data_IF_607299339748
#
_entry.id   IF_607299339748
#
_cell.length_a   1.000
_cell.length_b   1.000
_cell.length_c   1.000
_cell.angle_alpha   90.00
_cell.angle_beta   90.00
_cell.angle_gamma   90.00
#
_symmetry.space_group_name_H-M   'P 1'
#
loop_
_entity.id
_entity.type
_entity.pdbx_description
1 polymer ?
#
# COMPACT_ATOMS: atom_id res chain seq x y z
N UNK A 1 -25.27 0.63 11.62
CA UNK A 1 -24.89 1.57 10.87
C UNK A 1 -24.66 2.77 10.16
N UNK A 2 -23.58 3.25 10.48
CA UNK A 2 -24.22 4.75 10.12
C UNK A 2 -23.56 4.62 8.11
N UNK A 3 -24.63 6.20 7.61
CA UNK A 3 -24.34 6.38 6.55
C UNK A 3 -23.36 6.59 5.35
N UNK A 4 -22.02 6.22 5.97
CA UNK A 4 -20.97 6.07 5.98
C UNK A 4 -20.59 4.60 5.38
N UNK A 5 -21.04 4.12 6.19
CA UNK A 5 -20.61 2.78 5.62
C UNK A 5 -20.83 1.96 4.99
N UNK A 6 -22.71 2.06 5.34
CA UNK A 6 -23.72 1.56 4.16
C UNK A 6 -22.94 2.12 2.30
N UNK A 7 -22.85 3.19 2.43
CA UNK A 7 -21.96 3.68 1.25
C UNK A 7 -20.58 3.16 0.52
N UNK A 8 -20.27 3.06 1.85
CA UNK A 8 -18.65 2.07 1.39
C UNK A 8 -18.97 0.89 0.85
N UNK A 9 -20.14 -0.01 1.28
CA UNK A 9 -19.94 -1.46 1.06
C UNK A 9 -20.83 -1.52 0.03
N UNK A 10 -21.64 -0.57 -0.50
CA UNK A 10 -22.61 -0.07 -2.00
C UNK A 10 -20.97 0.15 -3.32
N UNK A 11 -20.51 0.53 -2.78
CA UNK A 11 -19.36 1.34 -3.52
C UNK A 11 -18.54 0.02 -3.96
N UNK A 12 -18.15 -0.62 -2.97
CA UNK A 12 -16.84 -1.72 -2.99
C UNK A 12 -17.69 -3.34 -3.64
N UNK A 13 -19.40 -3.16 -3.60
CA UNK A 13 -20.18 -4.56 -4.26
C UNK A 13 -20.35 -3.36 -5.78
N UNK A 14 -20.45 -2.41 -6.24
CA UNK A 14 -20.32 -2.27 -7.14
C UNK A 14 -19.25 -2.67 -7.81
N UNK A 15 -18.03 -1.57 -7.39
CA UNK A 15 -16.53 -2.55 -8.12
C UNK A 15 -16.31 -4.19 -8.49
N UNK A 16 -16.79 -4.17 -7.48
CA UNK A 16 -16.51 -6.22 -8.01
C UNK A 16 -17.53 -6.69 -8.67
N UNK A 17 -18.64 -5.97 -8.83
CA UNK A 17 -19.76 -6.55 -9.79
C UNK A 17 -18.85 -6.15 -11.36
N UNK A 18 -18.85 -5.02 -11.46
CA UNK A 18 -18.09 -4.35 -12.83
C UNK A 18 -17.28 -5.21 -12.99
N UNK A 19 -15.99 -5.44 -12.31
CA UNK A 19 -15.02 -6.49 -12.73
C UNK A 19 -15.54 -8.00 -13.05
N UNK A 20 -16.49 -8.74 -12.65
CA UNK A 20 -17.07 -9.78 -12.86
C UNK A 20 -18.23 -9.46 -13.57
N UNK A 21 -17.99 -8.44 -14.71
CA UNK A 21 -19.15 -8.56 -15.45
C UNK A 21 -17.94 -8.44 -16.87
N UNK A 22 -16.76 -7.88 -16.78
CA UNK A 22 -15.43 -8.05 -17.54
C UNK A 22 -14.78 -9.16 -17.13
N UNK A 23 -15.59 -10.46 -16.75
CA UNK A 23 -14.62 -11.48 -16.68
C UNK A 23 -12.64 -11.68 -15.66
N UNK A 24 -12.63 -10.13 -15.28
CA UNK A 24 -11.21 -10.03 -14.51
C UNK A 24 -10.86 -9.90 -13.20
N UNK A 25 -12.05 -10.38 -12.36
CA UNK A 25 -11.88 -10.63 -10.94
C UNK A 25 -10.26 -11.39 -10.74
N UNK A 26 -10.29 -12.45 -11.53
CA UNK A 26 -9.34 -13.52 -10.84
C UNK A 26 -8.07 -13.04 -11.47
N UNK A 27 -7.70 -12.04 -12.35
CA UNK A 27 -6.36 -11.53 -12.72
C UNK A 27 -5.90 -10.49 -11.59
N UNK A 28 -7.03 -9.80 -11.64
CA UNK A 28 -7.14 -8.68 -10.44
C UNK A 28 -6.67 -9.04 -9.09
N UNK A 29 -7.23 -10.04 -8.79
CA UNK A 29 -7.08 -10.90 -7.43
C UNK A 29 -5.76 -11.79 -7.26
N UNK A 30 -4.68 -11.83 -8.15
CA UNK A 30 -3.43 -12.22 -8.95
C UNK A 30 -2.49 -11.42 -8.73
N UNK A 31 -3.05 -9.74 -9.53
CA UNK A 31 -1.78 -8.62 -9.54
C UNK A 31 -1.64 -8.64 -7.84
N UNK A 32 -2.92 -8.30 -7.38
CA UNK A 32 -2.91 -8.01 -6.05
C UNK A 32 -1.82 -8.85 -5.16
N UNK A 33 -2.11 -10.38 -5.24
CA UNK A 33 -1.50 -11.19 -4.66
C UNK A 33 0.20 -10.85 -4.89
N UNK A 34 0.52 -10.92 -6.60
CA UNK A 34 1.72 -10.86 -6.17
C UNK A 34 2.70 -9.47 -5.94
N UNK A 35 1.80 -8.02 -6.27
CA UNK A 35 1.90 -7.02 -5.70
C UNK A 35 3.01 -6.78 -4.50
N UNK A 36 1.58 -7.64 -3.37
CA UNK A 36 2.02 -7.94 -1.85
C UNK A 36 3.00 -9.25 -1.71
N UNK A 37 3.16 -10.38 -2.48
CA UNK A 37 4.39 -11.27 -2.23
C UNK A 37 5.80 -10.36 -2.80
N UNK A 38 5.67 -9.40 -3.66
CA UNK A 38 6.61 -8.74 -4.33
C UNK A 38 7.46 -7.57 -2.96
N UNK A 39 6.82 -7.28 -2.23
CA UNK A 39 6.96 -6.82 -1.28
C UNK A 39 7.63 -7.44 -0.26
N UNK A 40 6.82 -8.81 0.07
CA UNK A 40 7.36 -9.93 0.92
C UNK A 40 8.90 -10.04 0.88
N UNK A 41 8.97 -10.40 -0.59
CA UNK A 41 10.25 -10.98 -1.04
C UNK A 41 11.46 -10.36 -1.29
N UNK A 42 11.46 -8.73 -1.53
CA UNK A 42 11.85 -7.43 -1.01
C UNK A 42 12.50 -7.74 0.42
N UNK A 43 11.81 -8.28 1.20
CA UNK A 43 12.31 -8.16 2.72
C UNK A 43 12.73 -9.20 2.93
N UNK A 44 12.34 -10.60 2.75
CA UNK A 44 13.46 -11.72 2.72
C UNK A 44 14.67 -11.92 1.85
N UNK A 45 15.04 -10.89 0.86
CA UNK A 45 16.41 -10.40 0.34
C UNK A 45 17.06 -9.60 1.01
N UNK A 46 16.61 -8.91 1.73
CA UNK A 46 17.13 -7.63 2.76
C UNK A 46 17.83 -8.45 4.06
N UNK A 47 17.56 -9.62 4.44
CA UNK A 47 17.38 -9.91 5.52
C UNK A 47 18.60 -11.32 4.73
N UNK A 48 18.45 -11.56 3.84
CA UNK A 48 19.74 -12.52 3.27
C UNK A 48 20.76 -12.34 3.34
N UNK A 49 20.82 -10.97 2.37
CA UNK A 49 21.86 -9.81 1.86
C UNK A 49 22.76 -8.75 2.83
N UNK A 50 22.14 -8.97 4.12
CA UNK A 50 22.72 -8.45 5.52
C UNK A 50 22.75 -6.69 4.83
N UNK A 51 21.09 -6.42 4.47
CA UNK A 51 20.37 -5.26 4.95
C UNK A 51 18.98 -5.42 5.48
N UNK A 52 18.72 -6.47 6.30
CA UNK A 52 17.87 -7.08 7.69
C UNK A 52 18.58 -5.71 8.55
N UNK A 53 17.16 -5.63 9.29
CA UNK A 53 17.69 -4.76 10.91
C UNK A 53 18.21 -5.80 11.48
N UNK A 54 19.46 -5.01 12.55
CA UNK A 54 20.69 -6.17 12.92
C UNK A 54 20.34 -5.82 14.53
N UNK A 55 19.31 -5.50 15.23
CA UNK A 55 19.21 -5.42 16.47
C UNK A 55 17.71 -5.92 16.90
N UNK A 56 17.50 -6.36 17.95
CA UNK A 56 16.35 -7.71 18.21
C UNK A 56 14.79 -6.99 17.83
N UNK A 57 14.60 -5.88 18.31
CA UNK A 57 13.14 -4.64 18.54
C UNK A 57 13.35 -4.83 16.42
N UNK A 58 13.50 -3.95 15.92
CA UNK A 58 13.82 -3.43 14.51
C UNK A 58 13.71 -4.99 13.91
N UNK A 59 14.47 -6.43 14.25
CA UNK A 59 14.41 -7.84 13.44
C UNK A 59 13.10 -7.87 13.60
N UNK A 60 12.66 -8.08 14.72
CA UNK A 60 11.07 -8.52 14.87
C UNK A 60 9.97 -7.91 13.85
N UNK A 61 10.05 -6.45 14.24
CA UNK A 61 9.51 -5.23 13.08
C UNK A 61 9.47 -6.57 11.54
N UNK A 62 10.47 -6.43 11.50
CA UNK A 62 10.85 -6.82 10.14
C UNK A 62 10.16 -8.24 9.67
N UNK A 63 10.82 -8.75 10.47
CA UNK A 63 10.17 -10.13 10.65
C UNK A 63 8.45 -10.40 10.49
N UNK A 64 7.58 -9.88 11.41
CA UNK A 64 6.54 -9.84 11.21
C UNK A 64 6.18 -9.22 10.01
N UNK A 65 6.16 -8.11 9.73
CA UNK A 65 5.60 -7.44 8.63
C UNK A 65 6.16 -7.92 7.23
N UNK A 66 6.99 -8.93 7.02
CA UNK A 66 7.49 -10.11 5.99
C UNK A 66 6.45 -11.06 6.07
N UNK A 67 6.01 -12.30 7.24
CA UNK A 67 5.17 -12.82 7.83
C UNK A 67 3.93 -12.37 7.27
N UNK A 68 3.69 -11.53 8.06
CA UNK A 68 2.07 -11.07 7.43
C UNK A 68 1.78 -11.04 6.00
N UNK A 69 2.61 -9.74 5.02
CA UNK A 69 2.75 -10.19 3.50
C UNK A 69 2.54 -11.32 2.95
N UNK A 70 3.32 -11.79 3.45
CA UNK A 70 3.60 -13.75 2.97
C UNK A 70 1.97 -14.48 3.23
N UNK A 71 1.43 -14.27 4.69
CA UNK A 71 -0.02 -14.54 4.75
C UNK A 71 -0.97 -13.74 3.72
N UNK A 72 -1.27 -12.73 3.47
CA UNK A 72 -1.86 -12.06 2.63
C UNK A 72 -1.99 -12.40 1.41
N UNK A 73 -0.56 -12.10 1.09
CA UNK A 73 -0.02 -12.24 -0.45
C UNK A 73 -0.95 -14.20 -0.84
N UNK A 74 -0.39 -14.92 -0.04
CA UNK A 74 -1.35 -16.40 -0.37
C UNK A 74 -2.62 -16.26 -0.52
N UNK A 75 -3.19 -15.58 0.80
CA UNK A 75 -4.52 -15.50 0.77
C UNK A 75 -5.14 -14.92 -0.33
N UNK A 76 -4.78 -13.58 -1.09
CA UNK A 76 -5.22 -13.06 -2.28
C UNK A 76 -4.88 -14.31 -3.55
N UNK A 77 -3.59 -15.03 -3.28
CA UNK A 77 -3.45 -15.64 -4.60
C UNK A 77 -4.60 -16.91 -4.44
N UNK A 78 -5.11 -17.44 -3.26
CA UNK A 78 -5.45 -18.61 -3.47
C UNK A 78 -6.93 -18.60 -2.48
N UNK A 79 -7.57 -18.00 -1.59
CA UNK A 79 -8.54 -17.04 -1.03
C UNK A 79 -9.54 -16.81 -1.93
N UNK A 80 -10.93 -16.67 -0.96
CA UNK A 80 -11.89 -15.64 -1.62
C UNK A 80 -11.61 -14.37 -2.39
N UNK A 81 -12.34 -13.62 -3.02
CA UNK A 81 -12.46 -11.83 -2.70
C UNK A 81 -12.99 -11.47 -1.17
N UNK A 82 -12.29 -10.64 -0.56
CA UNK A 82 -12.21 -10.41 0.88
C UNK A 82 -13.39 -9.52 0.89
N UNK A 83 -14.43 -9.52 1.94
CA UNK A 83 -15.33 -8.87 2.52
C UNK A 83 -14.75 -6.99 1.94
N UNK A 84 -15.29 -5.95 2.34
CA UNK A 84 -14.77 -4.68 2.27
C UNK A 84 -13.86 -4.99 3.50
N UNK A 85 -14.38 -5.02 4.69
CA UNK A 85 -13.61 -5.50 6.15
C UNK A 85 -11.95 -6.09 6.22
N UNK A 86 -12.67 -7.17 5.42
CA UNK A 86 -10.98 -7.67 5.34
C UNK A 86 -9.95 -6.76 4.42
N UNK A 87 -10.85 -6.55 3.39
CA UNK A 87 -10.15 -5.51 2.02
C UNK A 87 -9.24 -4.68 2.65
N UNK A 88 -10.05 -3.44 3.97
CA UNK A 88 -9.88 -2.12 4.50
C UNK A 88 -8.31 -2.73 5.53
N UNK A 89 -8.79 -4.32 6.29
CA UNK A 89 -7.84 -4.18 7.07
C UNK A 89 -6.63 -4.63 6.20
N UNK A 90 -6.52 -5.33 5.15
CA UNK A 90 -5.26 -5.60 4.56
C UNK A 90 -4.44 -4.44 3.78
N UNK A 91 -5.32 -3.94 3.64
CA UNK A 91 -5.13 -2.26 3.61
C UNK A 91 -3.78 -1.75 4.62
N UNK A 92 -4.73 -1.44 5.62
CA UNK A 92 -3.90 -0.41 6.89
C UNK A 92 -3.04 -1.73 7.68
N UNK A 93 -2.92 -2.79 7.13
CA UNK A 93 -1.39 -3.91 7.83
C UNK A 93 -0.42 -4.02 6.79
N UNK A 94 -1.08 -3.56 5.66
CA UNK A 94 0.12 -3.81 4.75
C UNK A 94 0.61 -1.83 4.89
N UNK A 95 -0.06 -1.09 4.70
CA UNK A 95 0.33 0.16 4.99
C UNK A 95 1.40 0.27 5.94
N UNK A 96 1.07 0.01 7.18
CA UNK A 96 1.61 0.06 8.44
C UNK A 96 3.06 -1.32 8.28
N UNK A 97 2.81 -2.35 7.91
CA UNK A 97 4.16 -3.08 7.51
C UNK A 97 5.05 -2.49 6.64
N UNK A 98 4.83 -2.07 5.24
CA UNK A 98 5.16 -1.52 3.93
C UNK A 98 6.33 -0.53 5.25
N UNK A 99 5.63 0.57 5.54
CA UNK A 99 6.13 1.41 7.13
C UNK A 99 7.21 1.21 7.37
N UNK A 100 6.82 -0.02 8.31
CA UNK A 100 7.88 -0.17 9.64
C UNK A 100 8.73 -1.38 8.98
N UNK A 101 8.74 -2.25 8.12
CA UNK A 101 9.73 -2.63 7.37
C UNK A 101 10.97 -1.90 7.02
N UNK A 102 9.93 -0.71 6.25
CA UNK A 102 11.22 0.06 5.26
C UNK A 102 11.87 1.09 6.39
N UNK A 103 11.54 1.46 7.59
CA UNK A 103 12.01 2.36 7.97
C UNK A 103 13.27 1.47 9.04
N UNK A 104 12.82 0.27 9.47
CA UNK A 104 13.75 -0.99 10.09
C UNK A 104 14.99 -1.37 9.49
N UNK A 105 14.68 -1.12 8.35
CA UNK A 105 15.86 -2.03 7.20
C UNK A 105 17.00 -1.05 7.15
N UNK A 106 18.26 -1.98 6.51
CA UNK A 106 19.27 -1.10 7.09
C UNK A 106 20.18 -0.94 5.65
N UNK A 107 19.44 -0.74 4.91
CA UNK A 107 19.80 -0.19 3.00
C UNK A 107 19.96 1.62 2.86
N UNK A 108 21.25 1.83 2.26
CA UNK A 108 21.15 2.89 1.94
C UNK A 108 20.19 3.63 1.91
N UNK A 109 20.25 5.48 2.59
CA UNK A 109 19.40 6.35 2.91
C UNK A 109 18.14 6.08 1.49
N UNK A 110 18.88 6.30 0.62
CA UNK A 110 18.47 6.80 -0.67
C UNK A 110 17.43 5.37 -1.29
N UNK A 111 17.58 3.96 -1.25
CA UNK A 111 16.95 2.93 -1.14
C UNK A 111 16.18 3.20 -0.40
N UNK A 112 16.40 3.58 0.98
CA UNK A 112 15.27 3.17 2.08
C UNK A 112 14.11 4.35 1.76
N UNK A 113 13.70 5.29 1.13
CA UNK A 113 12.71 6.50 0.77
C UNK A 113 11.99 6.09 -0.43
N UNK A 114 13.29 5.39 -1.67
CA UNK A 114 12.34 4.55 -2.68
C UNK A 114 11.36 3.26 -2.31
N UNK A 115 11.54 2.18 -1.61
CA UNK A 115 10.74 1.21 -1.14
C UNK A 115 9.66 1.85 -0.32
N UNK A 116 9.12 2.92 -0.51
CA UNK A 116 7.76 3.61 -0.20
C UNK A 116 6.92 3.69 -1.15
N UNK A 117 7.77 3.57 -2.35
CA UNK A 117 7.01 3.40 -3.51
C UNK A 117 5.89 2.43 -4.06
N UNK A 118 6.32 1.33 -2.79
CA UNK A 118 4.91 0.14 -2.98
C UNK A 118 4.01 0.38 -2.03
N UNK A 119 3.59 1.46 -1.41
CA UNK A 119 2.12 2.35 -0.85
C UNK A 119 1.20 2.77 -2.24
N UNK A 120 1.75 3.14 -3.76
CA UNK A 120 1.59 3.63 -4.43
C UNK A 120 0.32 2.22 -4.80
N UNK A 121 0.99 0.70 -5.01
CA UNK A 121 0.09 -0.37 -5.31
C UNK A 121 -1.05 -0.48 -4.90
N UNK A 122 -0.69 -0.53 -3.67
CA UNK A 122 -1.66 0.10 -2.45
C UNK A 122 -2.86 0.47 -2.79
N UNK A 123 -3.09 2.14 -3.42
CA UNK A 123 -3.34 3.29 -3.68
C UNK A 123 -4.20 2.80 -4.82
N UNK A 124 -2.95 2.44 -5.73
CA UNK A 124 -4.00 1.88 -6.88
C UNK A 124 -5.37 0.72 -6.59
N UNK A 125 -5.22 0.23 -5.18
CA UNK A 125 -6.84 -1.04 -4.97
C UNK A 125 -7.55 -0.07 -4.63
N UNK A 126 -7.30 0.63 -3.30
CA UNK A 126 -8.08 1.41 -2.79
C UNK A 126 -8.75 2.85 -3.36
N UNK A 127 -7.58 3.38 -4.40
CA UNK A 127 -8.52 4.69 -5.17
C UNK A 127 -10.05 3.99 -6.09
N UNK A 128 -10.02 2.62 -6.54
CA UNK A 128 -10.58 1.94 -7.26
C UNK A 128 -11.98 1.23 -6.61
N UNK A 129 -11.43 0.75 -5.46
CA UNK A 129 -12.53 -0.21 -4.73
C UNK A 129 -12.92 0.66 -3.47
N UNK A 130 -12.49 1.62 -2.84
CA UNK A 130 -13.26 2.01 -1.17
C UNK A 130 -13.57 3.62 -2.08
N UNK A 131 -14.51 3.82 -0.36
CA UNK A 131 -15.29 5.31 -0.72
C UNK A 131 -14.15 6.08 -0.29
N UNK A 132 -14.47 7.69 0.01
CA UNK A 132 -13.48 8.84 0.21
C UNK A 132 -12.87 8.57 1.52
N UNK A 133 -13.37 8.45 2.56
CA UNK A 133 -12.90 8.27 3.93
C UNK A 133 -11.97 7.13 4.13
N UNK A 134 -11.91 5.77 3.24
CA UNK A 134 -10.96 4.42 3.30
C UNK A 134 -9.53 5.06 2.43
N UNK A 135 -9.86 5.63 1.49
CA UNK A 135 -9.29 6.60 0.51
C UNK A 135 -8.31 7.34 1.14
N UNK A 136 -9.24 8.53 1.84
CA UNK A 136 -8.66 9.50 2.88
C UNK A 136 -7.72 8.45 4.09
N UNK A 137 -7.56 7.84 4.39
CA UNK A 137 -7.07 7.33 5.51
C UNK A 137 -6.00 6.74 4.98
N UNK A 138 -5.78 5.83 4.06
CA UNK A 138 -4.77 5.54 3.13
C UNK A 138 -3.84 6.67 2.86
N UNK A 139 -4.37 7.20 2.03
CA UNK A 139 -3.34 8.53 1.05
C UNK A 139 -3.15 9.67 2.56
N UNK A 140 -3.20 9.79 4.07
CA UNK A 140 -3.18 10.59 4.90
C UNK A 140 -2.01 9.90 4.93
N UNK A 141 -2.12 8.58 5.36
CA UNK A 141 -1.31 7.42 6.44
C UNK A 141 0.11 7.69 5.15
N UNK A 142 -0.33 7.52 3.98
CA UNK A 142 1.15 7.67 2.96
C UNK A 142 1.94 8.60 3.09
N UNK A 143 1.43 9.87 2.97
CA UNK A 143 1.86 11.38 2.88
C UNK A 143 3.06 11.53 3.88
N UNK A 144 2.07 10.77 5.35
CA UNK A 144 2.96 10.87 6.67
C UNK A 144 3.64 9.93 6.78
N UNK A 145 3.92 9.00 6.08
CA UNK A 145 4.66 7.88 6.67
C UNK A 145 5.62 8.13 5.66
N UNK A 146 6.00 8.42 4.40
CA UNK A 146 7.28 8.65 3.33
C UNK A 146 7.71 9.99 3.89
N UNK A 147 6.78 11.31 3.99
CA UNK A 147 7.20 11.85 4.54
C UNK A 147 8.20 12.11 5.78
N UNK A 148 8.21 10.98 6.65
CA UNK A 148 8.63 11.11 7.80
C UNK A 148 9.94 10.11 7.71
N UNK A 149 10.03 9.31 6.35
CA UNK A 149 11.12 8.73 6.64
C UNK A 149 11.81 9.64 5.32
N UNK A 150 11.28 10.28 5.16
CA UNK A 150 12.24 11.55 4.25
C UNK A 150 12.95 12.45 4.92
N UNK A 151 12.33 13.11 5.91
CA UNK A 151 12.86 13.55 7.14
C UNK A 151 13.88 12.72 7.83
N UNK A 152 13.28 11.72 8.09
CA UNK A 152 14.88 10.88 9.34
C UNK A 152 15.85 10.27 8.20
N UNK A 153 16.07 10.06 6.91
CA UNK A 153 17.13 9.79 6.23
C UNK A 153 17.96 11.46 6.05
N UNK A 154 17.56 12.77 5.71
CA UNK A 154 18.10 13.60 6.33
C UNK A 154 18.68 14.03 7.29
N UNK A 155 18.15 14.19 8.77
CA UNK A 155 18.18 14.31 9.80
C UNK A 155 19.27 13.40 10.29
N UNK A 156 18.69 12.50 10.32
CA UNK A 156 19.57 11.10 10.71
C UNK A 156 20.83 10.47 10.16
N UNK A 157 20.92 10.08 8.81
CA UNK A 157 21.47 9.23 7.44
C UNK A 157 22.48 10.36 6.62
N UNK A 158 22.46 11.75 6.84
CA UNK A 158 22.88 12.63 5.87
C UNK A 158 22.50 12.74 4.52
N UNK A 159 21.63 12.34 4.29
CA UNK A 159 21.44 12.68 2.95
C UNK A 159 20.68 14.57 2.92
N UNK A 160 21.58 14.68 1.81
CA UNK A 160 21.39 15.46 0.76
C UNK A 160 19.62 16.51 1.14
N UNK A 161 19.19 17.56 1.09
CA UNK A 161 17.35 18.01 1.40
C UNK A 161 17.17 17.59 -0.01
N UNK A 162 18.45 18.21 -1.52
CA UNK A 162 18.23 17.89 -2.79
C UNK A 162 17.74 16.49 -3.16
N UNK A 163 18.43 16.10 -2.65
CA UNK A 163 18.65 14.00 -3.03
C UNK A 163 16.89 13.72 -2.52
N UNK A 164 16.74 14.42 -1.31
CA UNK A 164 15.63 13.42 -0.65
C UNK A 164 14.48 14.40 -1.29
N UNK A 165 14.48 15.50 -1.69
CA UNK A 165 12.82 15.65 -2.40
C UNK A 165 12.39 15.15 -3.60
N UNK A 166 14.12 14.75 -4.64
CA UNK A 166 14.22 14.12 -5.64
C UNK A 166 13.31 12.69 -5.86
N UNK A 167 13.52 12.25 -4.97
CA UNK A 167 12.88 10.61 -4.66
C UNK A 167 11.67 10.57 -4.13
N UNK A 168 11.46 11.62 -3.13
CA UNK A 168 10.17 11.88 -2.37
C UNK A 168 8.96 12.36 -3.24
N UNK A 169 9.58 13.27 -4.12
CA UNK A 169 8.11 14.05 -4.58
C UNK A 169 7.17 13.57 -5.37
N UNK A 170 8.11 12.84 -6.18
CA UNK A 170 7.08 12.04 -6.84
C UNK A 170 6.73 10.45 -6.64
N UNK A 171 6.91 10.05 -5.36
CA UNK A 171 5.93 8.90 -4.41
C UNK A 171 4.84 9.85 -4.38
N UNK A 172 5.18 10.88 -3.17
CA UNK A 172 3.86 11.58 -2.65
C UNK A 172 3.04 11.98 -3.72
N UNK A 173 3.55 12.51 -5.24
CA UNK A 173 2.79 13.10 -6.12
C UNK A 173 1.79 11.53 -6.60
N UNK A 174 2.35 10.42 -6.82
CA UNK A 174 1.75 9.41 -6.99
C UNK A 174 0.90 9.01 -6.25
N UNK A 175 1.25 8.83 -4.93
CA UNK A 175 0.07 8.41 -3.82
C UNK A 175 -1.39 9.11 -3.75
N UNK A 176 -0.81 10.30 -3.97
CA UNK A 176 -1.81 11.44 -3.97
C UNK A 176 -2.86 11.85 -5.37
N UNK A 177 -1.71 12.02 -6.35
CA UNK A 177 -2.64 12.26 -7.50
C UNK A 177 -2.60 11.17 -8.22
N UNK A 178 -2.36 10.23 -8.34
CA UNK A 178 -2.68 9.03 -9.65
C UNK A 178 -3.72 8.20 -8.91
N UNK A 179 -3.87 8.25 -7.36
CA UNK A 179 -4.78 7.12 -6.80
C UNK A 179 -6.22 8.46 -6.65
N UNK A 180 -5.92 9.66 -6.31
CA UNK A 180 -7.45 10.32 -6.58
C UNK A 180 -7.96 10.35 -7.97
N UNK A 181 -6.76 10.43 -8.90
CA UNK A 181 -7.31 10.78 -10.28
C UNK A 181 -8.24 9.17 -11.04
N UNK A 182 -7.65 8.34 -10.17
CA UNK A 182 -8.07 6.92 -10.55
C UNK A 182 -9.71 6.82 -9.90
N UNK A 183 -9.77 7.06 -8.32
CA UNK A 183 -10.85 6.97 -7.85
C UNK A 183 -12.14 7.99 -8.29
N UNK A 184 -11.61 9.43 -9.11
CA UNK A 184 -12.58 10.26 -9.40
C UNK A 184 -12.91 9.92 -10.75
N UNK A 185 -12.11 9.18 -11.73
CA UNK A 185 -12.29 8.37 -12.81
C UNK A 185 -13.84 7.14 -12.54
N UNK A 186 -13.14 6.67 -11.33
CA UNK A 186 -14.34 5.07 -11.35
C UNK A 186 -15.39 5.96 -10.56
N UNK A 187 -15.35 7.28 -10.12
CA UNK A 187 -16.98 7.52 -9.17
C UNK A 187 -17.34 8.27 -11.27
N UNK A 188 -16.86 9.01 -11.80
CA UNK A 188 -17.41 9.36 -12.97
C UNK A 188 -18.18 8.48 -13.53
N UNK A 189 -17.36 7.56 -13.90
CA UNK A 189 -18.25 5.92 -14.88
C UNK A 189 -19.25 5.46 -13.88
N UNK A 190 -19.82 5.52 -12.74
CA UNK A 190 -20.84 5.12 -12.13
C UNK A 190 -21.71 6.17 -12.26
N UNK A 191 -21.39 7.38 -12.29
CA UNK A 191 -22.47 8.50 -12.54
C UNK A 191 -23.01 8.31 -13.97
N UNK A 192 -22.55 7.34 -14.88
CA UNK A 192 -23.29 7.45 -16.08
C UNK A 192 -24.22 6.37 -15.96
N UNK A 193 -24.57 6.06 -15.37
CA UNK A 193 -25.61 4.55 -14.78
C UNK A 193 -26.54 4.78 -14.16
N UNK A 194 -26.62 5.72 -13.43
CA UNK A 194 -27.67 6.40 -12.20
C UNK A 194 -28.21 7.86 -13.16
#
# INVERSE_FOLDING_TARGET
MTVAVKSSEEHYAWGIALMSSLAVTGIVQKVIALATLAMAVIVTLEMAFGYGATTPIPSGVQWASMIAAYIMGAFWMFGPWPTLKQAFAFVMIADIAIFSATLVADFPPEITLGKTAFLIELGMFVGFFFERWMLAAHIVFCILATTFIAVYVVLFEGVAILMSIVVWSPVVVSIGGFVLLLHFAARSMRLEFE
#
